data_IF_610271676168
#
_entry.id   IF_610271676168
#
_cell.length_a   1.000
_cell.length_b   1.000
_cell.length_c   1.000
_cell.angle_alpha   90.00
_cell.angle_beta   90.00
_cell.angle_gamma   90.00
#
_symmetry.space_group_name_H-M   'P 1'
#
loop_
_entity.id
_entity.type
_entity.pdbx_description
1 polymer ?
#
# COMPACT_ATOMS: atom_id res chain seq x y z
N UNK A 1 -51.63 36.72 26.02
CA UNK A 1 -50.76 36.76 26.26
C UNK A 1 -50.49 35.41 26.50
N UNK A 2 -49.56 35.16 24.83
CA UNK A 2 -48.08 34.70 25.13
C UNK A 2 -47.41 33.13 25.23
N UNK A 3 -47.07 32.46 24.48
CA UNK A 3 -46.52 31.61 24.35
C UNK A 3 -46.63 29.67 24.46
N UNK A 4 -46.33 28.72 23.77
CA UNK A 4 -45.22 28.24 23.12
C UNK A 4 -45.15 27.86 21.56
N UNK A 5 -44.91 28.20 20.90
CA UNK A 5 -44.68 27.31 19.40
C UNK A 5 -43.49 25.95 20.27
N UNK A 6 -43.85 24.68 19.84
CA UNK A 6 -43.36 23.73 19.50
C UNK A 6 -43.05 23.07 18.53
N UNK A 7 -42.06 23.75 17.90
CA UNK A 7 -40.56 23.42 16.49
C UNK A 7 -40.92 22.12 16.65
N UNK A 8 -41.38 21.02 16.51
CA UNK A 8 -40.28 19.91 15.90
C UNK A 8 -39.39 19.81 14.84
N UNK A 9 -38.42 19.95 15.04
CA UNK A 9 -36.86 20.15 14.58
C UNK A 9 -36.90 18.60 14.39
N UNK A 10 -37.13 18.23 13.20
CA UNK A 10 -36.82 16.99 13.16
C UNK A 10 -35.18 16.70 12.71
N UNK A 11 -34.22 16.34 13.19
CA UNK A 11 -32.73 16.55 13.33
C UNK A 11 -32.37 15.16 12.44
N UNK A 12 -32.10 15.32 11.06
CA UNK A 12 -32.21 13.69 10.30
C UNK A 12 -30.26 14.25 10.70
N UNK A 13 -30.23 12.85 11.43
CA UNK A 13 -28.38 12.51 12.01
C UNK A 13 -28.02 11.71 10.40
N UNK A 14 -27.50 12.39 9.48
CA UNK A 14 -26.40 11.96 8.32
C UNK A 14 -25.78 10.93 8.95
N UNK A 15 -25.72 9.89 9.07
CA UNK A 15 -25.18 8.63 9.61
C UNK A 15 -23.82 8.96 8.13
N UNK A 16 -22.91 9.58 8.25
CA UNK A 16 -21.72 9.63 7.28
C UNK A 16 -21.27 7.97 7.93
N UNK A 17 -20.93 7.67 7.10
CA UNK A 17 -20.68 6.14 7.35
C UNK A 17 -19.41 6.64 6.76
N UNK A 18 -18.08 6.64 8.13
CA UNK A 18 -16.74 6.92 7.75
C UNK A 18 -16.39 5.03 7.32
N UNK A 19 -16.00 5.13 5.90
CA UNK A 19 -15.70 4.24 5.19
C UNK A 19 -14.43 4.07 5.72
N UNK A 20 -13.52 3.25 6.03
CA UNK A 20 -11.94 2.72 6.40
C UNK A 20 -11.49 3.11 4.63
N UNK A 21 -11.37 4.80 4.38
CA UNK A 21 -10.94 4.70 3.24
C UNK A 21 -9.23 4.32 3.15
N UNK A 22 -9.34 2.48 2.54
CA UNK A 22 -7.72 1.92 1.41
C UNK A 22 -8.23 2.28 0.18
N UNK A 23 -7.33 3.02 -0.48
CA UNK A 23 -7.24 2.59 -1.60
C UNK A 23 -8.05 2.21 -2.27
N UNK A 24 -9.04 2.76 -3.69
CA UNK A 24 -9.83 2.05 -4.32
C UNK A 24 -9.33 0.91 -5.37
N UNK A 25 -8.92 0.07 -4.89
CA UNK A 25 -8.09 -1.41 -5.26
C UNK A 25 -9.27 -2.30 -4.97
N UNK A 26 -9.78 -2.61 -6.67
CA UNK A 26 -10.13 -3.98 -7.29
C UNK A 26 -9.41 -5.33 -6.15
N UNK A 27 -10.62 -5.74 -5.72
CA UNK A 27 -10.01 -7.11 -5.00
C UNK A 27 -9.90 -8.35 -6.01
N UNK A 28 -9.22 -9.03 -5.75
CA UNK A 28 -8.66 -9.98 -6.94
C UNK A 28 -7.18 -10.07 -7.16
N UNK A 29 -7.37 -11.10 -8.20
CA UNK A 29 -6.12 -11.44 -8.24
C UNK A 29 -5.39 -10.73 -9.30
N UNK A 30 -3.79 -10.50 -9.14
CA UNK A 30 -3.22 -9.53 -9.51
C UNK A 30 -1.76 -10.32 -10.22
N UNK A 31 -1.59 -9.73 -11.44
CA UNK A 31 -0.03 -10.08 -12.02
C UNK A 31 0.67 -8.82 -12.08
N UNK A 32 1.44 -9.37 -11.43
CA UNK A 32 2.63 -8.06 -10.97
C UNK A 32 4.03 -8.82 -11.73
N UNK A 33 4.91 -7.65 -12.01
CA UNK A 33 5.92 -7.49 -12.41
C UNK A 33 6.94 -6.76 -11.57
N UNK A 34 7.97 -7.04 -11.01
CA UNK A 34 8.78 -6.39 -10.23
C UNK A 34 10.45 -6.32 -11.48
N UNK A 35 10.90 -5.01 -11.10
CA UNK A 35 12.17 -5.06 -11.70
C UNK A 35 13.09 -4.39 -10.17
N UNK A 36 14.15 -5.02 -10.27
CA UNK A 36 15.11 -4.44 -9.23
C UNK A 36 16.26 -4.04 -9.56
N UNK A 37 16.42 -2.78 -9.36
CA UNK A 37 17.89 -2.02 -9.61
C UNK A 37 18.68 -1.69 -7.85
N UNK A 38 19.79 -1.99 -8.15
CA UNK A 38 20.89 -2.55 -6.76
C UNK A 38 21.82 -1.62 -7.68
N UNK A 39 22.35 -0.73 -6.46
CA UNK A 39 23.45 -0.44 -7.21
C UNK A 39 25.30 -1.25 -7.07
N UNK A 40 26.11 -0.83 -7.91
CA UNK A 40 27.36 -1.67 -7.96
C UNK A 40 27.16 -2.76 -8.47
N UNK A 41 25.88 -3.31 -9.19
CA UNK A 41 25.65 -4.68 -9.94
C UNK A 41 26.12 -4.40 -11.15
N UNK A 42 26.94 -5.44 -12.42
CA UNK A 42 27.32 -4.52 -13.88
C UNK A 42 26.31 -4.73 -14.65
N UNK A 43 25.44 -6.08 -14.13
CA UNK A 43 24.16 -6.29 -14.74
C UNK A 43 23.00 -6.05 -14.54
N UNK A 44 22.21 -5.51 -15.43
CA UNK A 44 20.62 -5.03 -15.07
C UNK A 44 20.28 -6.70 -14.47
N UNK A 45 19.27 -6.99 -13.60
CA UNK A 45 18.80 -8.47 -13.08
C UNK A 45 17.64 -8.39 -13.85
N UNK A 46 16.76 -9.13 -13.95
CA UNK A 46 15.77 -9.70 -14.97
C UNK A 46 14.34 -8.78 -14.49
N UNK A 47 13.39 -8.50 -15.02
CA UNK A 47 12.12 -8.39 -14.09
C UNK A 47 11.67 -9.76 -14.01
N UNK A 48 10.88 -9.87 -13.41
CA UNK A 48 10.21 -11.20 -12.88
C UNK A 48 8.49 -10.67 -12.52
N UNK A 49 7.81 -11.71 -13.43
CA UNK A 49 6.38 -11.87 -12.72
C UNK A 49 5.71 -12.85 -12.47
N UNK A 50 5.19 -12.53 -11.39
CA UNK A 50 4.54 -13.30 -10.18
C UNK A 50 3.03 -13.09 -9.74
N UNK A 51 1.85 -13.63 -9.69
CA UNK A 51 0.46 -13.66 -9.12
C UNK A 51 0.20 -13.85 -7.91
N UNK A 52 -0.16 -12.68 -7.10
CA UNK A 52 -0.95 -12.89 -5.84
C UNK A 52 -2.60 -12.00 -5.95
N UNK A 53 -2.84 -12.77 -4.66
CA UNK A 53 -4.15 -12.25 -3.82
C UNK A 53 -4.71 -11.23 -3.03
N UNK A 54 -4.91 -10.18 -3.60
CA UNK A 54 -5.10 -8.39 -3.41
C UNK A 54 -6.00 -8.06 -2.49
N UNK A 55 -6.38 -7.74 -1.34
CA UNK A 55 -7.48 -6.64 -1.26
C UNK A 55 -7.69 -5.55 -0.26
N UNK A 56 -8.58 -4.58 0.19
CA UNK A 56 -8.36 -3.39 0.82
C UNK A 56 -8.11 -3.55 2.11
N UNK A 57 -7.73 -4.61 3.09
CA UNK A 57 -7.00 -4.83 3.78
C UNK A 57 -5.40 -5.14 3.55
N UNK A 58 -5.53 -5.88 2.57
CA UNK A 58 -3.97 -6.13 2.38
C UNK A 58 -3.59 -5.57 0.78
N UNK A 59 -3.17 -4.40 0.45
CA UNK A 59 -3.17 -3.70 -0.40
C UNK A 59 -1.92 -3.97 -1.15
N UNK A 60 -1.10 -3.83 -0.23
CA UNK A 60 0.56 -4.02 -0.42
C UNK A 60 1.32 -5.70 -1.23
N UNK A 61 1.95 -5.45 -2.18
CA UNK A 61 2.86 -6.50 -2.51
C UNK A 61 3.11 -7.51 -1.33
N UNK A 62 3.27 -8.88 -1.22
CA UNK A 62 4.32 -9.80 -0.71
C UNK A 62 5.06 -9.44 0.01
N UNK A 63 6.00 -9.26 -1.19
CA UNK A 63 7.39 -8.64 -0.95
C UNK A 63 7.40 -7.63 -0.11
N UNK A 64 6.78 -6.63 0.14
CA UNK A 64 6.54 -5.76 0.42
C UNK A 64 6.17 -5.87 2.32
N UNK A 65 5.42 -6.76 2.26
CA UNK A 65 5.11 -7.28 4.03
C UNK A 65 6.07 -8.54 4.71
N UNK A 66 7.08 -8.91 3.78
CA UNK A 66 8.43 -9.19 4.50
C UNK A 66 9.37 -8.34 5.39
N UNK A 67 8.93 -7.08 5.62
CA UNK A 67 9.29 -6.38 6.41
C UNK A 67 8.38 -6.23 7.72
N UNK A 68 7.35 -7.24 8.03
CA UNK A 68 6.98 -8.21 9.49
C UNK A 68 7.73 -8.96 10.47
N UNK A 69 9.10 -8.37 10.15
CA UNK A 69 9.71 -9.07 11.38
C UNK A 69 9.80 -8.77 12.65
N UNK A 70 9.89 -9.32 13.48
CA UNK A 70 10.01 -9.02 15.00
C UNK A 70 11.09 -7.80 15.02
N UNK A 71 11.50 -7.49 14.72
CA UNK A 71 12.84 -6.19 14.27
C UNK A 71 12.27 -5.16 13.37
N UNK A 72 11.39 -4.94 12.79
CA UNK A 72 10.70 -3.76 12.86
C UNK A 72 10.06 -3.40 13.19
N UNK A 73 9.97 -1.32 13.15
CA UNK A 73 8.98 -0.82 13.36
C UNK A 73 7.63 -0.88 13.09
N UNK A 74 5.88 -0.18 13.63
CA UNK A 74 4.85 -0.41 13.25
C UNK A 74 5.20 0.22 11.89
N UNK A 75 4.37 -0.08 10.70
CA UNK A 75 4.47 0.08 9.70
C UNK A 75 3.61 1.83 9.23
N UNK A 76 4.09 2.97 8.71
CA UNK A 76 3.62 4.67 8.58
C UNK A 76 2.69 4.23 7.30
N UNK A 77 1.43 3.81 7.09
CA UNK A 77 0.96 4.07 6.05
C UNK A 77 0.14 4.85 5.69
N UNK A 78 0.01 5.96 4.79
CA UNK A 78 -0.73 7.03 4.16
C UNK A 78 -1.41 6.86 2.88
N UNK A 79 -2.84 7.10 2.83
CA UNK A 79 -3.38 6.89 2.02
C UNK A 79 -3.97 8.01 1.27
N UNK A 80 -4.03 8.93 0.16
CA UNK A 80 -4.42 9.99 -0.19
C UNK A 80 -4.92 9.66 -1.75
N UNK A 81 -6.32 9.55 -1.90
CA UNK A 81 -6.93 9.29 -2.95
C UNK A 81 -6.68 7.98 -3.39
N UNK A 82 -6.01 7.71 -4.88
CA UNK A 82 -5.71 6.44 -5.16
C UNK A 82 -3.91 5.57 -5.03
N UNK A 83 -3.41 6.53 -4.31
CA UNK A 83 -1.98 6.63 -3.66
C UNK A 83 -1.86 6.17 -2.52
N UNK A 84 -1.38 5.38 -2.38
CA UNK A 84 -0.82 4.92 -0.85
C UNK A 84 0.60 5.28 -1.02
N UNK A 85 1.30 5.75 0.31
CA UNK A 85 2.56 5.83 0.47
C UNK A 85 2.82 5.07 1.81
N UNK A 86 3.77 4.20 2.15
CA UNK A 86 4.57 3.45 3.89
C UNK A 86 5.94 3.54 3.90
N UNK A 87 6.43 3.44 5.31
CA UNK A 87 7.41 3.63 5.77
C UNK A 87 7.20 2.90 6.70
N UNK A 88 8.62 1.84 6.73
CA UNK A 88 9.21 1.36 7.89
C UNK A 88 10.84 1.39 7.96
N UNK A 89 11.07 1.49 9.42
CA UNK A 89 12.45 0.75 9.87
C UNK A 89 12.22 0.00 10.78
N UNK A 90 13.51 -1.28 10.11
CA UNK A 90 13.56 -2.15 10.87
C UNK A 90 15.33 -2.63 11.29
N UNK A 91 15.45 -3.04 12.36
CA UNK A 91 16.84 -3.29 13.24
C UNK A 91 17.17 -4.04 12.28
N UNK A 92 18.43 -4.13 11.62
CA UNK A 92 19.54 -5.22 10.75
C UNK A 92 20.13 -5.26 11.64
N UNK A 93 21.61 -6.61 11.16
CA UNK A 93 22.84 -7.04 12.09
C UNK A 93 24.01 -5.80 11.41
N UNK A 94 23.95 -5.03 10.39
CA UNK A 94 24.96 -3.83 9.91
C UNK A 94 24.40 -2.58 10.25
N UNK A 95 22.89 -2.55 10.70
CA UNK A 95 22.35 -1.19 10.75
C UNK A 95 20.91 -1.26 10.44
N UNK A 96 20.66 -0.14 11.06
CA UNK A 96 19.04 0.10 10.83
C UNK A 96 18.74 -0.04 9.03
N UNK A 97 17.76 -0.55 8.86
CA UNK A 97 17.26 -1.08 7.42
C UNK A 97 15.68 0.26 7.00
N UNK A 98 15.69 1.13 6.57
CA UNK A 98 14.97 1.86 6.14
C UNK A 98 13.93 1.38 5.06
N UNK A 99 12.51 1.35 4.61
CA UNK A 99 11.90 0.93 3.83
C UNK A 99 10.86 2.13 3.82
N UNK A 100 10.56 2.77 2.23
CA UNK A 100 9.64 3.51 1.82
C UNK A 100 9.22 3.05 0.90
N UNK A 101 7.89 3.31 0.30
CA UNK A 101 7.14 2.89 -0.54
C UNK A 101 6.15 4.19 -0.85
N UNK A 102 5.60 4.02 -2.31
CA UNK A 102 4.44 4.43 -2.95
C UNK A 102 3.97 4.06 -4.11
N UNK A 103 3.00 3.41 -4.46
CA UNK A 103 1.70 2.56 -4.88
C UNK A 103 0.25 3.50 -5.55
N UNK A 104 0.28 3.57 -6.65
CA UNK A 104 -0.87 4.50 -7.57
C UNK A 104 -1.28 3.55 -8.61
N UNK A 105 -2.94 2.92 -7.50
CA UNK A 105 -3.90 2.27 -8.22
C UNK A 105 -4.60 3.44 -9.51
N UNK A 106 -4.67 2.52 -10.03
CA UNK A 106 -5.77 3.32 -11.51
C UNK A 106 -6.59 1.71 -12.23
N UNK A 107 -7.34 1.61 -12.04
CA UNK A 107 -8.78 0.61 -12.48
C UNK A 107 -8.00 -0.42 -11.99
N UNK A 108 -7.76 -1.17 -12.89
CA UNK A 108 -7.34 -2.68 -13.12
C UNK A 108 -5.62 -2.54 -13.35
N UNK A 109 -5.37 -1.52 -13.00
CA UNK A 109 -3.62 -1.33 -13.03
C UNK A 109 -3.36 -0.80 -11.92
N UNK A 110 -1.97 -1.25 -11.95
CA UNK A 110 -1.05 -0.25 -10.65
C UNK A 110 0.36 0.08 -10.99
N UNK A 111 0.47 1.18 -10.81
CA UNK A 111 2.35 1.33 -10.36
C UNK A 111 2.98 1.59 -9.07
N UNK A 112 3.83 1.04 -8.65
CA UNK A 112 4.51 0.69 -7.85
C UNK A 112 6.32 1.57 -7.60
N UNK A 113 6.55 2.18 -6.51
CA UNK A 113 8.04 2.07 -6.20
C UNK A 113 8.29 2.00 -5.05
N UNK A 114 9.51 1.16 -4.56
CA UNK A 114 10.30 0.98 -3.11
C UNK A 114 11.60 1.14 -3.14
N UNK A 115 11.97 1.80 -2.28
CA UNK A 115 13.11 2.53 -2.21
C UNK A 115 13.71 1.96 -0.91
N UNK A 116 14.96 0.69 -0.71
CA UNK A 116 15.23 0.12 0.98
C UNK A 116 16.65 0.65 1.01
N UNK A 117 16.89 1.42 2.18
CA UNK A 117 18.24 1.51 2.83
C UNK A 117 18.52 0.95 3.19
N UNK A 118 19.91 -0.02 3.49
CA UNK A 118 20.47 -0.39 4.03
C UNK A 118 22.39 0.06 3.97
N UNK A 119 22.79 0.63 5.42
CA UNK A 119 24.20 0.78 5.04
C UNK A 119 24.55 1.43 4.33
N UNK A 120 23.83 2.59 3.88
CA UNK A 120 23.86 3.57 2.55
C UNK A 120 23.87 2.84 1.30
N UNK A 121 23.55 1.97 1.81
CA UNK A 121 23.00 1.11 -0.07
C UNK A 121 21.75 0.81 -0.27
N UNK A 122 21.60 2.02 -1.27
CA UNK A 122 19.94 2.49 -1.91
C UNK A 122 19.22 1.16 -2.82
N UNK A 123 18.66 0.25 -2.25
CA UNK A 123 18.05 -0.47 -3.65
C UNK A 123 16.61 0.14 -4.01
N UNK A 124 16.65 0.16 -5.46
CA UNK A 124 15.17 0.79 -5.85
C UNK A 124 14.44 -0.42 -6.48
N UNK A 125 12.95 -0.77 -6.39
CA UNK A 125 12.38 -1.74 -6.74
C UNK A 125 11.46 -0.98 -7.21
N UNK A 126 10.60 -1.21 -8.51
CA UNK A 126 9.64 -0.82 -9.46
C UNK A 126 9.13 -1.74 -10.00
N UNK A 127 7.15 -1.59 -9.60
CA UNK A 127 6.18 -2.13 -9.56
C UNK A 127 5.04 -2.18 -10.43
N UNK A 128 4.48 -2.78 -11.37
CA UNK A 128 3.81 -2.55 -11.85
C UNK A 128 2.83 -3.74 -12.29
N UNK A 129 1.13 -3.51 -11.75
CA UNK A 129 0.26 -4.84 -11.71
C UNK A 129 -0.61 -4.38 -12.78
N UNK A 130 -1.26 -5.67 -12.70
CA UNK A 130 -2.08 -6.16 -13.61
C UNK A 130 -3.97 -6.55 -13.07
N UNK A 131 -4.85 -6.58 -12.87
CA UNK A 131 -6.09 -7.14 -12.56
C UNK A 131 -6.36 -8.05 -13.68
N UNK A 132 -5.91 -9.40 -13.12
CA UNK A 132 -6.18 -10.55 -13.78
C UNK A 132 -7.79 -11.56 -13.56
N UNK A 133 -8.50 -11.27 -12.44
CA UNK A 133 -9.30 -11.81 -12.24
C UNK A 133 -10.10 -12.25 -10.33
N UNK A 134 -10.91 -12.86 -10.37
CA UNK A 134 -11.42 -13.13 -8.77
C UNK A 134 -9.78 -13.88 -8.24
N UNK A 135 -9.90 -14.21 -7.18
CA UNK A 135 -8.83 -15.14 -6.50
C UNK A 135 -9.80 -16.43 -6.55
N UNK A 136 -8.43 -17.41 -6.72
CA UNK A 136 -9.10 -18.92 -6.76
C UNK A 136 -9.38 -19.08 -5.30
N UNK A 137 -10.56 -20.18 -5.33
CA UNK A 137 -10.77 -20.40 -3.26
C UNK A 137 -10.54 -21.16 -2.95
#
# INVERSE_FOLDING_TARGET
MIRKAAALLIVFLATASLSFAGPALKEGKWEITTKMEMPGMPMEMPAFTHTQCMTNNDFLPENTQQQQSEDCDAVDVKTSGNTVTWSTKCKGEDGDIIGTGTMTYKGDTFTGTMKVNQGGMVMTTKMNGKYIGKCDK
#
